data_IF_710621187652
#
_entry.id   IF_710621187652
#
_cell.length_a   1.000
_cell.length_b   1.000
_cell.length_c   1.000
_cell.angle_alpha   90.00
_cell.angle_beta   90.00
_cell.angle_gamma   90.00
#
_symmetry.space_group_name_H-M   'P 1'
#
loop_
_entity.id
_entity.type
_entity.pdbx_description
1 polymer ?
#
# COMPACT_ATOMS: atom_id res chain seq x y z
N UNK A 1 41.93 2.80 14.32
CA UNK A 1 41.15 3.84 13.19
C UNK A 1 41.66 2.91 11.93
N UNK A 2 40.42 2.13 11.61
CA UNK A 2 40.81 1.29 9.89
C UNK A 2 39.36 1.99 9.57
N UNK A 3 39.12 2.68 8.70
CA UNK A 3 37.53 2.82 7.89
C UNK A 3 36.89 1.50 7.20
N UNK A 4 36.14 1.35 7.30
CA UNK A 4 35.34 0.52 6.80
C UNK A 4 34.41 1.22 5.56
N UNK A 5 35.12 1.88 4.52
CA UNK A 5 34.01 1.74 3.23
C UNK A 5 33.42 0.77 2.56
N UNK A 6 32.49 0.56 3.58
CA UNK A 6 31.55 -0.19 3.11
C UNK A 6 30.80 0.24 1.92
N UNK A 7 30.89 -0.56 0.81
CA UNK A 7 30.67 0.09 -0.38
C UNK A 7 29.22 0.62 -0.98
N UNK A 8 29.13 1.68 -1.44
CA UNK A 8 28.08 1.99 -2.30
C UNK A 8 27.11 1.33 -2.64
N UNK A 9 25.54 1.58 -2.98
CA UNK A 9 24.86 0.79 -3.99
C UNK A 9 24.30 -0.37 -3.50
N UNK A 10 23.60 -0.47 -2.23
CA UNK A 10 23.03 -1.29 -1.10
C UNK A 10 21.39 -1.68 -2.56
N UNK A 11 21.55 -2.96 -2.81
CA UNK A 11 20.19 -3.06 -4.05
C UNK A 11 18.89 -2.80 -3.62
N UNK A 12 18.95 -1.37 -4.05
CA UNK A 12 17.16 -0.33 -3.90
C UNK A 12 16.05 -1.87 -4.73
N UNK A 13 16.30 -2.62 -5.29
CA UNK A 13 15.34 -3.05 -6.04
C UNK A 13 14.53 -4.42 -5.44
N UNK A 14 14.47 -3.97 -4.10
CA UNK A 14 12.78 -5.20 -3.76
C UNK A 14 11.55 -4.78 -4.11
N UNK A 15 11.02 -5.79 -4.76
CA UNK A 15 9.51 -5.41 -5.33
C UNK A 15 9.25 -6.52 -4.76
N UNK A 16 7.67 -6.26 -4.39
CA UNK A 16 6.58 -7.09 -3.59
C UNK A 16 5.24 -7.16 -4.46
N UNK A 17 4.75 -7.87 -3.98
CA UNK A 17 3.08 -8.16 -4.53
C UNK A 17 2.51 -7.48 -3.23
N UNK A 18 1.47 -6.42 -3.85
CA UNK A 18 0.67 -6.02 -3.16
C UNK A 18 -0.58 -5.90 -3.44
N UNK A 19 -1.84 -5.14 -2.50
CA UNK A 19 -3.33 -5.36 -2.84
C UNK A 19 -3.59 -3.88 -2.44
N UNK A 20 -4.44 -3.32 -3.20
CA UNK A 20 -5.36 -2.65 -3.13
C UNK A 20 -6.99 -2.44 -3.19
N UNK A 21 -7.77 -2.50 -2.17
CA UNK A 21 -9.16 -2.71 -2.23
C UNK A 21 -9.64 -1.24 -2.48
N UNK A 22 -10.69 -1.02 -3.38
CA UNK A 22 -11.67 -0.16 -4.13
C UNK A 22 -12.71 -0.86 -4.98
N UNK A 23 -13.15 0.56 -4.87
CA UNK A 23 -15.00 0.16 -5.91
C UNK A 23 -14.68 -0.13 -7.19
N UNK A 24 -15.60 -0.99 -7.69
CA UNK A 24 -15.30 -0.81 -9.40
C UNK A 24 -14.88 0.16 -10.28
N UNK A 25 -15.67 1.36 -9.71
CA UNK A 25 -15.36 2.34 -10.45
C UNK A 25 -13.85 2.82 -10.22
N UNK A 26 -13.78 3.32 -9.20
CA UNK A 26 -11.96 4.11 -9.09
C UNK A 26 -11.19 2.37 -9.44
N UNK A 27 -11.93 1.35 -9.91
CA UNK A 27 -10.29 0.16 -10.22
C UNK A 27 -10.27 0.18 -12.04
N UNK A 28 -11.61 0.61 -12.58
CA UNK A 28 -11.60 1.08 -13.97
C UNK A 28 -11.01 2.25 -13.96
N UNK A 29 -10.76 3.27 -13.32
CA UNK A 29 -10.30 4.77 -13.20
C UNK A 29 -8.70 4.37 -13.28
N UNK A 30 -8.46 3.90 -11.94
CA UNK A 30 -7.38 3.23 -12.36
C UNK A 30 -6.12 2.70 -12.93
N UNK A 31 -7.04 1.79 -13.36
CA UNK A 31 -6.76 0.50 -14.51
C UNK A 31 -6.51 1.90 -16.38
N UNK A 32 -7.41 2.60 -16.00
CA UNK A 32 -6.94 3.67 -17.29
C UNK A 32 -5.66 4.44 -17.24
N UNK A 33 -5.83 5.29 -15.94
CA UNK A 33 -4.72 6.12 -16.13
C UNK A 33 -3.65 5.99 -15.18
N UNK A 34 -3.44 4.89 -14.43
CA UNK A 34 -2.58 4.73 -13.24
C UNK A 34 -3.10 5.12 -11.77
N UNK A 35 -2.25 4.68 -10.57
CA UNK A 35 -2.52 5.38 -9.49
C UNK A 35 -2.25 7.12 -9.29
N UNK A 36 -3.04 7.46 -8.77
CA UNK A 36 -2.96 8.70 -8.17
C UNK A 36 -2.65 8.81 -6.97
N UNK A 37 -1.84 9.72 -6.17
CA UNK A 37 -1.72 9.76 -4.49
C UNK A 37 -3.23 10.16 -4.06
N UNK A 38 -3.39 9.83 -2.86
CA UNK A 38 -4.01 10.73 -2.03
C UNK A 38 -3.70 12.06 -1.79
N UNK A 39 -5.07 13.01 -1.45
CA UNK A 39 -4.63 13.84 -1.00
C UNK A 39 -3.76 13.68 1.11
N UNK A 40 -3.99 12.84 1.21
CA UNK A 40 -3.46 12.39 2.98
C UNK A 40 -3.67 10.92 3.20
N UNK A 41 -3.66 11.12 4.32
CA UNK A 41 -4.00 9.79 5.34
C UNK A 41 -3.18 9.61 6.47
N UNK A 42 -3.21 8.58 7.32
CA UNK A 42 -2.34 7.89 8.71
C UNK A 42 -0.87 8.34 8.19
N UNK A 43 -0.69 7.95 7.08
CA UNK A 43 0.89 7.65 6.81
C UNK A 43 1.01 9.62 5.43
N UNK A 44 0.29 10.54 5.92
CA UNK A 44 0.77 11.30 4.85
C UNK A 44 -0.28 10.88 3.43
N UNK A 45 0.35 11.66 2.63
CA UNK A 45 -0.19 11.58 1.14
C UNK A 45 0.61 10.47 -0.04
N UNK A 46 0.28 9.60 -0.37
CA UNK A 46 0.46 8.44 -1.62
C UNK A 46 -0.23 7.29 -1.59
N UNK A 47 0.30 6.73 -2.28
CA UNK A 47 -0.61 5.05 -2.80
C UNK A 47 -0.43 4.24 -1.70
N UNK A 48 -1.85 3.72 -0.98
CA UNK A 48 -2.16 2.82 0.08
C UNK A 48 -2.20 1.64 -0.39
N UNK A 49 -1.28 0.62 0.28
CA UNK A 49 -1.26 -1.05 -0.11
C UNK A 49 -1.04 -1.49 0.96
N UNK A 50 -1.54 -3.01 1.03
CA UNK A 50 -1.64 -4.01 1.84
C UNK A 50 -0.82 -5.53 1.19
N UNK A 51 0.33 -6.05 1.89
CA UNK A 51 0.42 -7.06 1.34
C UNK A 51 -0.40 -8.47 2.30
N UNK A 52 -1.32 -7.96 2.68
CA UNK A 52 -2.00 -8.67 3.21
C UNK A 52 -3.90 -8.84 1.81
N UNK A 53 -3.88 -9.68 1.35
CA UNK A 53 -5.20 -9.71 0.41
C UNK A 53 -6.07 -9.63 1.08
N UNK A 54 -6.39 -10.45 2.23
CA UNK A 54 -7.88 -10.18 2.90
C UNK A 54 -7.93 -8.83 3.94
N UNK A 55 -6.94 -8.25 3.95
CA UNK A 55 -6.75 -7.13 4.84
C UNK A 55 -7.33 -6.01 3.42
N UNK A 56 -7.10 -6.24 2.12
CA UNK A 56 -7.47 -5.26 1.32
C UNK A 56 -8.57 -5.75 0.50
N UNK A 57 -9.02 -6.55 0.70
CA UNK A 57 -9.98 -7.15 0.01
C UNK A 57 -11.87 -6.78 0.92
N UNK A 58 -11.26 -6.48 2.13
CA UNK A 58 -11.99 -5.20 2.97
C UNK A 58 -12.47 -4.32 2.91
N UNK A 59 -11.70 -3.69 1.64
CA UNK A 59 -11.85 -2.09 1.81
C UNK A 59 -12.81 -1.64 0.20
N UNK A 60 -13.94 -0.74 -0.35
CA UNK A 60 -14.15 0.03 1.29
C UNK A 60 -15.19 -0.72 2.49
N UNK A 61 -14.66 -0.37 3.43
CA UNK A 61 -15.76 -0.98 4.82
C UNK A 61 -17.23 -1.07 4.29
N UNK A 62 -17.69 0.21 4.12
CA UNK A 62 -19.14 0.92 4.02
C UNK A 62 -19.60 0.03 2.66
N UNK A 63 -18.79 -0.86 2.01
CA UNK A 63 -19.91 -1.61 0.86
C UNK A 63 -19.77 -2.65 0.54
N UNK A 64 -20.70 -3.48 0.33
CA UNK A 64 -20.70 -4.58 0.43
C UNK A 64 -19.84 -5.18 -0.88
N UNK A 65 -19.74 -6.62 -0.46
CA UNK A 65 -18.13 -7.44 -0.99
C UNK A 65 -18.10 -7.37 -2.67
N UNK A 66 -19.40 -7.65 -3.04
CA UNK A 66 -19.79 -8.07 -4.45
C UNK A 66 -19.64 -6.59 -5.03
N UNK A 67 -19.22 -5.71 -4.71
CA UNK A 67 -19.17 -4.18 -5.25
C UNK A 67 -17.47 -4.01 -5.06
N UNK A 68 -16.54 -4.83 -4.09
CA UNK A 68 -15.28 -4.11 -3.73
C UNK A 68 -14.48 -4.76 -4.95
N UNK A 69 -13.66 -4.17 -5.61
CA UNK A 69 -12.03 -4.79 -6.16
C UNK A 69 -11.33 -4.83 -5.73
N UNK A 70 -10.37 -5.90 -5.78
CA UNK A 70 -8.96 -5.87 -5.46
C UNK A 70 -8.26 -5.83 -6.67
N UNK A 71 -7.18 -4.58 -6.91
CA UNK A 71 -6.51 -4.37 -7.37
C UNK A 71 -4.94 -5.13 -6.93
N UNK A 72 -4.29 -6.29 -7.93
CA UNK A 72 -2.82 -6.36 -7.61
C UNK A 72 -1.79 -5.93 -8.40
N UNK A 73 -0.93 -5.80 -7.72
CA UNK A 73 0.62 -4.66 -7.91
C UNK A 73 1.67 -5.24 -7.74
N UNK A 74 2.56 -5.02 -8.20
CA UNK A 74 3.77 -5.35 -8.30
C UNK A 74 4.62 -4.07 -7.86
N UNK A 75 5.45 -3.76 -6.51
CA UNK A 75 5.60 -2.65 -6.09
C UNK A 75 7.37 -2.44 -6.23
N UNK A 76 7.91 -1.79 -6.42
CA UNK A 76 9.06 -1.23 -6.14
C UNK A 76 9.10 -0.23 -5.40
N UNK A 77 9.77 -1.19 -3.64
CA UNK A 77 9.55 -0.47 -2.40
C UNK A 77 10.53 0.40 -2.03
N UNK A 78 11.62 0.69 -2.74
CA UNK A 78 12.87 1.71 -2.36
C UNK A 78 13.48 1.88 -1.28
N UNK A 79 13.80 2.84 -0.81
CA UNK A 79 14.50 3.22 0.43
C UNK A 79 12.81 4.07 1.64
N UNK A 80 12.65 2.27 2.32
CA UNK A 80 11.52 2.05 3.40
C UNK A 80 12.20 2.74 4.35
N UNK A 81 10.82 3.69 5.31
CA UNK A 81 10.57 4.03 6.56
C UNK A 81 10.13 3.50 7.23
N UNK A 82 10.26 2.77 8.33
CA UNK A 82 9.29 2.20 9.24
C UNK A 82 8.61 3.17 10.12
N UNK A 83 7.20 3.11 10.32
CA UNK A 83 6.72 4.06 10.83
C UNK A 83 6.09 3.13 11.96
N UNK A 84 6.63 3.07 12.99
CA UNK A 84 6.37 1.81 14.28
C UNK A 84 5.79 2.08 15.53
N UNK A 85 5.12 4.00 15.77
CA UNK A 85 4.34 4.26 16.58
C UNK A 85 3.77 5.54 16.42
N UNK A 86 2.66 5.69 17.07
CA UNK A 86 1.67 6.90 16.76
C UNK A 86 2.76 8.49 17.11
N UNK A 87 1.89 9.19 16.23
CA UNK A 87 3.15 10.67 16.55
C UNK A 87 4.67 9.99 16.10
N UNK A 88 5.23 9.27 15.40
CA UNK A 88 6.25 9.23 14.67
C UNK A 88 6.81 10.46 14.16
N UNK A 89 7.99 10.87 14.26
CA UNK A 89 8.41 12.36 13.90
C UNK A 89 8.18 12.33 12.32
N UNK A 90 8.29 11.15 11.83
CA UNK A 90 8.68 10.92 10.35
C UNK A 90 7.24 10.79 9.70
N UNK A 91 5.87 10.82 10.44
CA UNK A 91 4.55 9.78 10.06
C UNK A 91 4.00 10.19 8.64
N UNK A 92 3.77 11.51 8.24
CA UNK A 92 3.50 12.26 7.26
C UNK A 92 4.58 12.80 6.40
N UNK A 93 5.86 13.26 6.70
CA UNK A 93 7.19 14.01 6.12
C UNK A 93 8.25 13.10 5.94
N UNK A 94 7.74 11.57 5.81
CA UNK A 94 8.76 10.66 5.63
C UNK A 94 9.72 10.74 3.76
N UNK A 95 8.90 11.61 2.82
CA UNK A 95 9.30 11.35 1.86
C UNK A 95 9.70 12.62 1.66
N UNK A 96 9.83 13.94 2.43
CA UNK A 96 10.69 14.70 2.26
C UNK A 96 11.55 14.66 2.62
N UNK A 97 12.02 13.18 3.47
CA UNK A 97 13.77 12.87 3.85
C UNK A 97 14.29 11.97 2.90
N UNK A 98 14.00 11.99 1.81
CA UNK A 98 14.07 10.92 0.64
C UNK A 98 13.78 9.57 0.31
N UNK A 99 12.31 9.25 1.59
CA UNK A 99 12.06 7.91 1.84
C UNK A 99 11.39 7.79 0.43
N UNK A 100 10.99 6.44 -0.32
CA UNK A 100 9.84 5.92 -1.43
C UNK A 100 8.93 5.56 -0.65
N UNK A 101 8.98 4.40 0.39
CA UNK A 101 7.71 4.27 0.86
C UNK A 101 7.70 3.57 2.35
N UNK A 102 6.87 4.58 3.20
CA UNK A 102 6.47 4.05 5.02
C UNK A 102 5.87 3.08 4.70
N UNK A 103 6.28 2.31 5.54
CA UNK A 103 5.99 0.93 6.00
C UNK A 103 5.85 0.74 7.49
N UNK A 104 4.39 0.30 8.25
CA UNK A 104 3.65 -0.03 9.46
C UNK A 104 4.29 -1.42 9.27
N UNK A 105 5.07 -1.39 10.28
CA UNK A 105 4.92 -3.20 10.87
C UNK A 105 3.85 -3.38 11.78
N UNK A 106 3.52 -5.13 11.49
CA UNK A 106 2.61 -5.38 12.09
C UNK A 106 3.07 -5.48 13.69
N UNK A 107 1.86 -5.47 14.73
CA UNK A 107 1.29 -4.78 15.72
C UNK A 107 2.54 -4.51 16.42
N UNK A 108 2.90 -3.03 16.06
CA UNK A 108 3.60 -2.09 15.96
C UNK A 108 2.47 -0.74 17.62
N UNK A 109 1.40 -0.86 17.85
CA UNK A 109 0.49 -0.02 18.14
C UNK A 109 0.12 0.88 16.80
N UNK A 110 0.82 0.74 15.95
CA UNK A 110 -0.33 2.10 15.14
C UNK A 110 -1.63 2.03 14.45
N UNK A 111 -2.03 0.85 14.42
CA UNK A 111 -3.25 0.52 14.38
C UNK A 111 -4.09 -0.77 14.65
N UNK A 112 -5.04 0.13 15.09
CA UNK A 112 -5.94 -1.31 15.95
C UNK A 112 -6.12 -2.61 15.78
N UNK A 113 -6.06 -2.68 14.22
CA UNK A 113 -6.19 -4.08 14.01
C UNK A 113 -4.82 -4.72 14.10
N UNK A 114 -4.07 -3.68 14.38
CA UNK A 114 -2.23 -4.73 14.14
C UNK A 114 -2.11 -4.85 12.65
N UNK A 115 -2.34 -4.80 11.70
CA UNK A 115 -2.23 -5.14 10.39
C UNK A 115 -0.88 -4.16 9.76
N UNK A 116 -0.34 -4.70 9.20
CA UNK A 116 0.85 -3.68 8.16
C UNK A 116 0.17 -2.84 7.44
N UNK A 117 0.84 -1.62 7.23
CA UNK A 117 0.56 -0.82 6.13
C UNK A 117 1.74 0.02 5.22
N UNK A 118 1.23 -0.07 3.93
CA UNK A 118 2.43 0.81 3.28
C UNK A 118 2.30 1.64 2.47
N UNK A 119 2.50 3.17 2.56
CA UNK A 119 2.26 3.92 1.67
C UNK A 119 3.33 4.27 0.87
N UNK A 120 3.53 4.43 -0.63
CA UNK A 120 4.05 4.59 -1.53
C UNK A 120 4.33 6.04 -2.15
N UNK A 121 5.08 6.49 -2.16
CA UNK A 121 5.29 8.08 -2.42
C UNK A 121 5.05 8.24 -4.27
N UNK A 122 5.65 7.58 -5.13
CA UNK A 122 5.66 8.01 -6.26
C UNK A 122 4.92 6.70 -6.92
N UNK A 123 3.42 7.17 -7.74
CA UNK A 123 2.79 5.98 -8.55
C UNK A 123 3.47 5.03 -9.46
N UNK A 124 5.20 5.75 -10.18
CA UNK A 124 5.42 5.02 -11.06
C UNK A 124 6.08 3.93 -10.41
N UNK A 125 6.66 3.56 -9.28
CA UNK A 125 6.90 2.53 -8.54
C UNK A 125 6.03 1.39 -8.23
N UNK A 126 4.69 1.49 -9.51
CA UNK A 126 3.71 0.59 -8.85
C UNK A 126 3.18 0.20 -10.19
N UNK A 127 3.34 -1.11 -10.48
CA UNK A 127 2.91 -2.04 -11.93
C UNK A 127 1.41 -2.91 -11.12
N UNK A 128 0.30 -2.45 -12.33
CA UNK A 128 -0.59 -2.98 -12.02
C UNK A 128 -0.51 -4.70 -12.64
N UNK A 129 -0.72 -5.93 -12.03
CA UNK A 129 -0.62 -6.71 -12.81
C UNK A 129 -1.92 -7.85 -12.78
N UNK A 130 -2.72 -7.61 -11.81
CA UNK A 130 -4.13 -8.15 -11.78
C UNK A 130 -5.34 -7.28 -11.69
N UNK A 131 -6.32 -7.99 -11.36
CA UNK A 131 -7.72 -7.29 -10.59
C UNK A 131 -8.33 -8.90 -10.08
N UNK A 132 -8.98 -8.70 -9.05
CA UNK A 132 -9.33 -9.77 -8.26
C UNK A 132 -10.85 -9.12 -8.20
N UNK A 133 -11.61 -9.67 -8.66
CA UNK A 133 -13.32 -9.34 -8.69
C UNK A 133 -13.98 -10.04 -7.51
N UNK A 134 -14.65 -9.39 -6.97
CA UNK A 134 -15.91 -10.16 -5.44
C UNK A 134 -16.08 -11.10 -6.12
N UNK A 135 -16.31 -12.46 -5.37
CA UNK A 135 -17.40 -13.54 -5.73
C UNK A 135 -19.08 -12.65 -6.16
N UNK A 136 -19.52 -12.88 -7.36
CA UNK A 136 -20.87 -12.62 -7.59
C UNK A 136 -21.99 -13.06 -6.82
N UNK A 137 -22.92 -12.00 -6.44
CA UNK A 137 -24.05 -12.51 -5.95
C UNK A 137 -24.67 -13.49 -6.13
N UNK A 138 -24.73 -15.02 -5.13
CA UNK A 138 -25.69 -15.71 -5.65
C UNK A 138 -26.99 -15.38 -4.67
N UNK A 139 -28.06 -15.23 -5.65
CA UNK A 139 -29.00 -15.13 -4.77
C UNK A 139 -29.60 -16.76 -3.97
N UNK A 140 -30.18 -16.33 -2.98
CA UNK A 140 -31.25 -17.65 -2.43
C UNK A 140 -31.85 -18.32 -3.38
N UNK A 141 -31.76 -19.54 -3.61
CA UNK A 141 -32.25 -19.88 -4.41
C UNK A 141 -34.33 -19.73 -3.97
N UNK A 142 -35.01 -19.36 -4.79
CA UNK A 142 -36.39 -18.96 -4.43
C UNK A 142 -36.61 -20.12 -4.26
#
# INVERSE_FOLDING_TARGET
LSGNNFSVFGNYDKTYVMYHGTTSSSAQSILKSGFKQSSGGMLGRGVYLSRDLEKASRYPIDLDEHLRVVIKVKVRVGKVKAIDCQNHPLQKTWHDKGYDTAWVPPNCGMVKSGLEENCVWDPERIKIIDTIKPKPFSSPAT
#
